data_IF_215472141137
#
_entry.id   IF_215472141137
#
_cell.length_a   1.000
_cell.length_b   1.000
_cell.length_c   1.000
_cell.angle_alpha   90.00
_cell.angle_beta   90.00
_cell.angle_gamma   90.00
#
_symmetry.space_group_name_H-M   'P 1'
#
loop_
_entity.id
_entity.type
_entity.pdbx_description
1 polymer ?
#
# COMPACT_ATOMS: atom_id res chain seq x y z
N UNK A 1 7.13 83.59 8.36
CA UNK A 1 6.43 84.36 8.60
C UNK A 1 5.37 83.61 8.56
N UNK A 2 4.26 83.40 9.92
CA UNK A 2 2.81 83.85 10.42
C UNK A 2 2.12 83.28 9.98
N UNK A 3 0.39 82.85 10.68
CA UNK A 3 0.46 82.49 11.35
C UNK A 3 -0.54 81.69 11.61
N UNK A 4 -0.99 81.36 13.05
CA UNK A 4 -2.09 80.12 13.46
C UNK A 4 -3.52 81.00 13.04
N UNK A 5 -4.92 80.67 13.14
CA UNK A 5 -5.97 81.19 12.98
C UNK A 5 -6.77 79.44 13.50
N UNK A 6 -7.74 79.71 14.33
CA UNK A 6 -8.68 78.64 15.61
C UNK A 6 -10.03 78.78 14.79
N UNK A 7 -10.40 77.25 15.18
CA UNK A 7 -12.21 76.90 15.63
C UNK A 7 -13.12 76.48 14.38
N UNK A 8 -13.49 75.66 14.74
CA UNK A 8 -14.52 75.20 14.38
C UNK A 8 -15.34 73.82 15.16
N UNK A 9 -15.66 74.01 15.63
CA UNK A 9 -16.88 72.81 16.82
C UNK A 9 -18.41 72.50 15.56
N UNK A 10 -18.23 71.13 15.51
CA UNK A 10 -18.92 70.25 15.22
C UNK A 10 -19.59 69.02 15.25
N UNK A 11 -19.98 68.63 16.34
CA UNK A 11 -20.27 67.12 17.01
C UNK A 11 -21.30 66.83 15.88
N UNK A 12 -20.55 66.25 14.80
CA UNK A 12 -21.99 64.99 13.88
C UNK A 12 -21.52 63.61 14.63
N UNK A 13 -22.52 63.16 15.35
CA UNK A 13 -22.94 61.87 15.76
C UNK A 13 -23.26 61.13 14.83
N UNK A 14 -22.96 59.74 14.34
CA UNK A 14 -23.26 58.33 13.85
C UNK A 14 -23.54 58.49 12.53
N UNK A 15 -23.31 57.24 11.59
CA UNK A 15 -23.74 56.56 11.53
C UNK A 15 -22.59 55.55 10.76
N UNK A 16 -22.01 54.61 11.42
CA UNK A 16 -21.12 53.70 10.75
C UNK A 16 -21.96 52.63 9.95
N UNK A 17 -22.03 52.51 8.76
CA UNK A 17 -22.50 51.87 7.66
C UNK A 17 -21.49 50.56 7.47
N UNK A 18 -21.92 49.14 8.11
CA UNK A 18 -21.15 47.99 8.35
C UNK A 18 -21.04 47.77 6.69
N UNK A 19 -19.88 47.70 6.14
CA UNK A 19 -19.45 47.29 4.94
C UNK A 19 -19.18 46.03 5.00
N UNK A 20 -20.48 44.91 4.70
CA UNK A 20 -20.05 43.65 4.61
C UNK A 20 -18.74 43.23 3.33
N UNK A 21 -17.56 43.31 3.93
CA UNK A 21 -17.12 42.38 3.10
C UNK A 21 -16.95 41.09 3.11
N UNK A 22 -17.75 40.98 1.85
CA UNK A 22 -18.06 39.68 1.37
C UNK A 22 -16.44 39.21 0.78
N UNK A 23 -15.54 38.31 1.99
CA UNK A 23 -14.89 37.37 2.01
C UNK A 23 -15.50 36.32 0.80
N UNK A 24 -15.33 36.42 -0.48
CA UNK A 24 -15.37 35.44 -1.67
C UNK A 24 -14.59 34.12 -1.53
N UNK A 25 -14.78 33.11 -0.80
CA UNK A 25 -14.04 32.00 -0.56
C UNK A 25 -13.87 31.14 -2.01
N UNK A 26 -12.73 31.25 -2.73
CA UNK A 26 -11.95 30.59 -3.56
C UNK A 26 -12.16 28.91 -2.63
N UNK A 27 -12.99 27.85 -3.48
CA UNK A 27 -13.42 26.75 -3.28
C UNK A 27 -12.23 26.10 -4.37
N UNK A 28 -11.08 25.65 -3.55
CA UNK A 28 -10.55 25.20 -4.57
C UNK A 28 -10.76 23.65 -4.39
N UNK A 29 -11.89 22.99 -4.73
CA UNK A 29 -12.29 21.85 -4.83
C UNK A 29 -11.00 21.03 -5.51
N UNK A 30 -9.81 20.91 -4.74
CA UNK A 30 -8.71 19.20 -5.02
C UNK A 30 -9.71 17.89 -5.63
N UNK A 31 -9.78 17.84 -6.85
CA UNK A 31 -10.65 16.58 -6.56
C UNK A 31 -8.98 15.85 -6.90
N UNK A 32 -9.09 15.32 -5.40
CA UNK A 32 -7.44 14.21 -5.84
C UNK A 32 -8.14 12.94 -7.06
N UNK A 33 -7.50 12.17 -8.15
CA UNK A 33 -7.89 11.30 -8.92
C UNK A 33 -8.49 10.04 -8.30
N UNK A 34 -9.60 9.43 -8.72
CA UNK A 34 -10.56 8.50 -7.93
C UNK A 34 -10.17 8.04 -9.24
N UNK A 35 -8.58 7.27 -9.32
CA UNK A 35 -8.84 6.08 -9.94
C UNK A 35 -8.20 5.44 -9.18
N UNK A 36 -8.82 3.52 -9.26
CA UNK A 36 -8.36 2.63 -8.21
C UNK A 36 -7.16 2.28 -7.86
N UNK A 37 -6.43 2.52 -6.62
CA UNK A 37 -5.42 3.22 -6.12
C UNK A 37 -4.19 2.06 -6.08
N UNK A 38 -3.88 2.32 -7.12
CA UNK A 38 -2.69 0.75 -7.53
C UNK A 38 -1.75 1.00 -6.61
N UNK A 39 -2.01 -0.84 -5.55
CA UNK A 39 -1.53 -0.82 -4.45
C UNK A 39 0.24 -1.36 -5.05
N UNK A 40 1.30 -0.78 -5.19
CA UNK A 40 2.28 -1.45 -5.44
C UNK A 40 2.55 -3.11 -4.99
N UNK A 41 2.40 -3.00 -3.62
CA UNK A 41 2.36 -4.01 -2.99
C UNK A 41 1.27 -5.71 -4.03
N UNK A 42 0.13 -4.69 -3.95
CA UNK A 42 -0.67 -6.23 -4.83
C UNK A 42 -0.20 -6.42 -6.69
N UNK A 43 0.33 -5.32 -7.03
CA UNK A 43 1.07 -5.58 -8.61
C UNK A 43 2.07 -6.97 -7.97
N UNK A 44 2.61 -5.98 -7.33
CA UNK A 44 4.05 -6.87 -7.23
C UNK A 44 3.09 -8.56 -6.74
N UNK A 45 2.21 -8.97 -5.62
CA UNK A 45 1.68 -9.54 -5.47
C UNK A 45 0.58 -10.76 -6.75
N UNK A 46 0.77 -9.98 -7.57
CA UNK A 46 0.27 -10.43 -8.85
C UNK A 46 1.32 -11.39 -9.64
N UNK A 47 2.16 -10.23 -9.65
CA UNK A 47 3.59 -10.41 -10.90
C UNK A 47 4.43 -11.33 -10.58
N UNK A 48 4.55 -11.08 -8.95
CA UNK A 48 5.10 -12.88 -8.53
C UNK A 48 4.56 -13.73 -8.27
N UNK A 49 3.42 -14.19 -9.02
CA UNK A 49 2.58 -15.30 -8.89
C UNK A 49 2.54 -16.10 -7.34
N UNK A 50 1.76 -14.91 -6.93
CA UNK A 50 1.89 -15.74 -5.20
C UNK A 50 0.95 -16.70 -5.01
N UNK A 51 0.31 -16.16 -5.64
CA UNK A 51 -1.37 -17.03 -5.47
C UNK A 51 -1.46 -18.69 -6.09
N UNK A 52 -0.45 -18.62 -7.16
CA UNK A 52 -0.21 -20.18 -7.32
C UNK A 52 0.07 -21.03 -6.52
N UNK A 53 0.97 -20.24 -5.02
CA UNK A 53 0.79 -21.18 -4.09
C UNK A 53 0.18 -21.23 -2.72
N UNK A 54 0.14 -19.66 -2.75
CA UNK A 54 -0.64 -19.30 -1.89
C UNK A 54 -2.20 -18.74 -1.59
N UNK A 55 -2.47 -19.15 -2.62
CA UNK A 55 -4.14 -19.05 -2.78
C UNK A 55 -4.47 -17.71 -3.15
N UNK A 56 -5.56 -17.29 -3.55
CA UNK A 56 -6.03 -15.69 -4.16
C UNK A 56 -5.98 -14.51 -3.24
N UNK A 57 -6.79 -15.05 -1.77
CA UNK A 57 -6.65 -13.89 -0.82
C UNK A 57 -5.63 -14.49 0.48
N UNK A 58 -4.68 -15.14 -0.08
CA UNK A 58 -3.45 -15.45 0.50
C UNK A 58 -4.08 -16.39 2.08
N UNK A 59 -4.23 -17.10 1.59
CA UNK A 59 -5.62 -18.12 2.50
C UNK A 59 -4.31 -19.63 2.62
N UNK A 60 -3.63 -19.81 1.36
CA UNK A 60 -2.62 -20.78 1.43
C UNK A 60 -3.57 -21.90 0.48
N UNK A 61 -2.59 -22.94 0.19
CA UNK A 61 -3.41 -24.22 -0.38
C UNK A 61 -4.11 -23.70 -1.60
N UNK A 62 -3.36 -23.08 -2.44
CA UNK A 62 -3.50 -22.76 -4.27
C UNK A 62 -2.70 -23.32 -5.32
N UNK A 63 -2.22 -24.40 -4.84
CA UNK A 63 -1.33 -25.30 -5.56
C UNK A 63 -1.35 -25.46 -7.21
N UNK A 64 -2.66 -26.47 -7.30
CA UNK A 64 -2.94 -26.77 -8.65
C UNK A 64 -1.96 -27.93 -8.44
N UNK A 65 -0.96 -27.97 -9.70
CA UNK A 65 -0.02 -28.60 -9.96
C UNK A 65 0.93 -28.06 -9.12
N UNK A 66 0.97 -26.75 -8.35
CA UNK A 66 2.23 -26.57 -8.06
C UNK A 66 2.42 -26.70 -6.36
N UNK A 67 3.43 -26.84 -5.61
CA UNK A 67 3.30 -27.28 -3.79
C UNK A 67 2.30 -26.50 -3.56
N UNK A 68 1.62 -26.84 -2.53
CA UNK A 68 0.90 -25.82 -1.62
C UNK A 68 1.58 -25.05 -0.78
N UNK A 69 1.31 -23.42 -0.69
CA UNK A 69 2.09 -22.95 0.32
C UNK A 69 1.34 -22.14 1.44
N UNK A 70 1.62 -22.10 2.59
CA UNK A 70 0.90 -22.33 3.74
C UNK A 70 0.11 -20.59 4.01
N UNK A 71 -0.65 -21.08 4.95
CA UNK A 71 -1.75 -19.54 4.78
C UNK A 71 -1.17 -18.52 5.03
N UNK A 72 -1.09 -17.05 4.63
CA UNK A 72 -0.18 -16.51 4.77
C UNK A 72 -0.71 -15.14 6.01
N UNK A 73 -1.89 -15.36 6.45
CA UNK A 73 -3.08 -15.01 7.41
C UNK A 73 -2.50 -15.26 8.51
N UNK A 74 -1.83 -16.30 8.85
CA UNK A 74 -1.85 -17.39 10.05
C UNK A 74 -0.29 -17.41 10.15
N UNK A 75 0.64 -16.39 9.27
CA UNK A 75 2.20 -16.56 9.82
C UNK A 75 2.76 -15.48 10.30
N UNK A 76 3.30 -16.08 11.33
CA UNK A 76 4.33 -15.48 12.92
C UNK A 76 5.56 -14.93 12.14
N UNK A 77 6.32 -14.68 10.98
CA UNK A 77 7.21 -14.05 10.05
C UNK A 77 6.65 -12.63 10.31
N UNK A 78 7.98 -11.88 10.85
CA UNK A 78 8.12 -10.51 11.46
C UNK A 78 8.09 -9.81 9.51
N UNK A 79 8.08 -8.69 9.12
CA UNK A 79 7.79 -8.08 8.23
C UNK A 79 9.43 -8.30 7.79
N UNK A 80 10.51 -8.05 8.66
CA UNK A 80 11.90 -8.16 7.97
C UNK A 80 12.38 -10.20 7.36
N UNK A 81 11.59 -11.04 8.41
CA UNK A 81 11.39 -11.96 7.84
C UNK A 81 10.95 -12.58 6.97
N UNK A 82 9.48 -11.91 6.25
CA UNK A 82 8.67 -12.09 5.45
C UNK A 82 9.93 -11.29 3.96
N UNK A 83 10.31 -10.29 4.32
CA UNK A 83 10.94 -9.61 3.30
C UNK A 83 12.55 -10.61 3.12
N UNK A 84 12.76 -11.26 3.85
CA UNK A 84 14.09 -12.18 3.47
C UNK A 84 13.26 -13.35 2.98
N UNK A 85 12.23 -14.03 3.25
CA UNK A 85 11.65 -15.39 2.47
C UNK A 85 11.17 -14.83 1.36
N UNK A 86 10.42 -13.33 1.12
CA UNK A 86 10.14 -13.40 -0.74
C UNK A 86 11.16 -13.05 -1.73
N UNK A 87 12.66 -12.43 -0.88
CA UNK A 87 13.46 -12.39 -1.11
C UNK A 87 14.52 -13.31 -1.98
N UNK A 88 14.39 -14.32 -1.10
CA UNK A 88 15.57 -15.40 -0.98
C UNK A 88 14.77 -16.36 -1.16
N UNK A 89 13.55 -16.71 -1.44
CA UNK A 89 12.88 -17.82 -1.20
C UNK A 89 13.13 -18.69 0.03
N UNK A 90 12.19 -20.01 0.09
CA UNK A 90 11.68 -20.81 1.17
C UNK A 90 11.91 -21.90 1.14
N UNK A 91 11.88 -23.25 1.10
CA UNK A 91 11.42 -24.44 0.64
C UNK A 91 11.23 -24.60 -0.66
N UNK A 92 9.94 -25.00 -1.24
CA UNK A 92 10.03 -24.58 -2.61
C UNK A 92 9.37 -23.57 -3.35
N UNK A 93 9.55 -22.69 -2.14
CA UNK A 93 9.31 -21.18 -2.77
C UNK A 93 10.67 -20.47 -3.52
N UNK A 94 11.06 -20.01 -4.90
CA UNK A 94 11.30 -19.58 -5.61
C UNK A 94 11.92 -18.04 -5.00
N UNK A 95 13.15 -17.81 -5.38
CA UNK A 95 13.72 -16.45 -4.30
C UNK A 95 13.84 -15.51 -5.50
N UNK A 96 12.62 -14.47 -5.36
CA UNK A 96 11.82 -13.46 -6.02
C UNK A 96 12.51 -12.22 -6.53
N UNK A 97 13.95 -11.47 -5.34
CA UNK A 97 14.87 -10.88 -5.85
C UNK A 97 16.13 -11.07 -6.45
N UNK A 98 16.39 -10.80 -7.78
CA UNK A 98 16.89 -11.16 -8.75
C UNK A 98 18.47 -11.23 -8.64
N UNK A 99 19.02 -10.11 -7.92
CA UNK A 99 20.16 -10.55 -7.24
C UNK A 99 20.66 -11.54 -5.95
N UNK A 100 19.55 -12.21 -5.54
CA UNK A 100 19.63 -12.96 -4.82
C UNK A 100 20.55 -14.31 -5.04
N UNK A 101 21.54 -14.75 -3.95
CA UNK A 101 22.69 -15.76 -4.72
C UNK A 101 23.33 -15.74 -5.17
N UNK A 102 23.56 -14.62 -6.03
CA UNK A 102 24.37 -14.27 -7.31
C UNK A 102 25.11 -13.03 -6.31
N UNK A 103 24.50 -11.63 -6.24
CA UNK A 103 25.13 -10.74 -5.58
C UNK A 103 25.27 -10.32 -4.26
N UNK A 104 23.84 -10.19 -3.90
CA UNK A 104 23.03 -10.91 -2.13
C UNK A 104 23.06 -11.51 -1.50
N UNK A 105 23.77 -11.61 -0.61
CA UNK A 105 23.48 -13.13 0.27
C UNK A 105 22.09 -13.16 0.77
N UNK A 106 22.00 -14.74 1.13
CA UNK A 106 20.59 -14.93 1.63
C UNK A 106 20.89 -16.07 3.15
N UNK A 107 20.18 -15.77 3.69
CA UNK A 107 19.81 -16.87 5.35
C UNK A 107 21.44 -16.64 5.71
N UNK A 108 22.66 -16.03 5.65
CA UNK A 108 23.97 -15.80 5.57
C UNK A 108 24.42 -16.84 5.20
N UNK A 109 24.21 -17.05 3.89
CA UNK A 109 25.02 -17.91 2.65
C UNK A 109 25.54 -17.00 2.02
N UNK A 110 27.05 -17.41 2.22
CA UNK A 110 28.04 -16.40 0.82
C UNK A 110 26.91 -16.72 -0.64
N UNK A 111 27.75 -15.81 -1.38
CA UNK A 111 27.42 -16.03 -2.85
C UNK A 111 29.03 -16.75 -3.32
N UNK A 112 28.80 -17.53 -4.54
CA UNK A 112 27.08 -17.91 -5.25
C UNK A 112 26.19 -18.81 -4.28
N UNK A 113 24.75 -18.71 -3.92
CA UNK A 113 24.64 -19.42 -3.24
C UNK A 113 23.99 -20.96 -3.48
N UNK A 114 23.42 -21.79 -3.24
CA UNK A 114 23.62 -23.37 -3.39
C UNK A 114 22.96 -23.75 -4.29
N UNK A 115 23.27 -24.90 -5.13
CA UNK A 115 22.54 -25.45 -6.51
C UNK A 115 21.16 -25.78 -5.95
N UNK A 116 20.65 -25.31 -7.32
CA UNK A 116 19.04 -26.24 -7.29
C UNK A 116 17.97 -24.94 -6.84
N UNK A 117 18.34 -24.07 -6.09
CA UNK A 117 18.01 -22.49 -5.75
C UNK A 117 17.24 -21.50 -7.39
N UNK A 118 15.98 -21.80 -7.16
CA UNK A 118 15.51 -21.26 -8.71
C UNK A 118 14.41 -19.99 -8.32
N UNK A 119 15.11 -18.92 -9.81
CA UNK A 119 14.77 -17.89 -9.55
C UNK A 119 12.81 -17.87 -9.96
N UNK A 120 12.20 -17.26 -9.32
CA UNK A 120 10.81 -17.43 -10.00
C UNK A 120 10.68 -15.75 -10.60
N UNK A 121 9.24 -15.59 -10.60
CA UNK A 121 9.16 -14.17 -11.48
C UNK A 121 10.23 -13.40 -10.70
N UNK A 122 10.76 -12.59 -11.61
CA UNK A 122 11.53 -11.36 -10.59
C UNK A 122 11.05 -9.80 -10.11
N UNK A 123 11.32 -9.52 -9.01
CA UNK A 123 11.19 -8.73 -8.26
C UNK A 123 11.98 -7.66 -8.06
N UNK A 124 11.91 -6.49 -7.94
CA UNK A 124 12.62 -5.10 -7.45
C UNK A 124 12.98 -5.22 -5.99
N UNK A 125 13.80 -5.04 -5.30
CA UNK A 125 13.99 -4.48 -3.75
C UNK A 125 12.40 -3.58 -3.61
N UNK A 126 12.15 -2.90 -4.26
CA UNK A 126 11.10 -1.87 -4.13
C UNK A 126 9.38 -2.37 -4.32
N UNK A 127 9.60 -3.36 -4.94
CA UNK A 127 8.39 -4.36 -5.12
C UNK A 127 8.33 -5.25 -4.13
N UNK A 128 9.10 -5.57 -3.40
CA UNK A 128 9.21 -6.74 -2.44
C UNK A 128 9.10 -5.88 -1.13
N UNK A 129 9.20 -4.89 -1.07
CA UNK A 129 8.98 -3.72 0.32
C UNK A 129 7.84 -3.32 -0.09
N UNK A 130 6.63 -3.23 -1.22
CA UNK A 130 5.84 -3.11 -1.27
C UNK A 130 5.23 -4.15 -1.37
N UNK A 131 5.51 -5.22 -1.21
CA UNK A 131 4.57 -6.57 -1.20
C UNK A 131 4.52 -6.81 0.28
N UNK A 132 5.70 -6.70 1.33
CA UNK A 132 5.75 -6.76 2.75
C UNK A 132 4.79 -5.73 3.32
N UNK A 133 4.66 -4.46 2.98
CA UNK A 133 3.55 -3.58 3.04
C UNK A 133 2.32 -4.10 3.12
N UNK A 134 2.02 -4.34 2.02
CA UNK A 134 0.82 -4.84 1.83
C UNK A 134 0.28 -6.01 2.45
N UNK A 135 1.13 -6.58 2.35
CA UNK A 135 1.14 -8.32 3.30
C UNK A 135 1.01 -8.07 4.94
N UNK A 136 1.63 -7.35 5.13
CA UNK A 136 1.44 -6.45 6.34
C UNK A 136 0.10 -5.77 7.02
N UNK A 137 0.18 -5.04 6.37
CA UNK A 137 -1.17 -4.53 6.16
C UNK A 137 -2.73 -4.93 6.04
N UNK A 138 -2.79 -6.04 5.10
CA UNK A 138 -4.10 -6.47 4.12
C UNK A 138 -4.33 -7.32 4.40
N UNK A 139 -3.11 -8.68 5.08
CA UNK A 139 -3.49 -10.10 4.95
C UNK A 139 -2.82 -10.39 6.38
N UNK A 140 -1.78 -10.68 7.23
CA UNK A 140 -1.14 -10.70 8.13
C UNK A 140 -2.12 -10.60 9.25
N UNK A 141 -2.87 -11.31 10.17
CA UNK A 141 -3.63 -11.27 10.91
C UNK A 141 -4.89 -11.18 11.11
N UNK A 142 -5.36 -11.02 9.72
CA UNK A 142 -6.57 -10.43 9.18
C UNK A 142 -7.24 -12.20 8.97
N UNK A 143 -7.96 -12.64 10.17
CA UNK A 143 -7.99 -14.51 10.06
C UNK A 143 -9.71 -14.74 9.25
N UNK A 144 -10.84 -13.28 9.55
CA UNK A 144 -11.68 -13.31 9.24
C UNK A 144 -11.75 -12.74 7.85
N UNK A 145 -12.16 -13.62 6.48
CA UNK A 145 -12.24 -12.81 5.22
C UNK A 145 -13.50 -12.05 5.15
N UNK A 146 -14.00 -10.81 5.19
CA UNK A 146 -14.60 -10.09 4.69
C UNK A 146 -14.97 -9.45 3.45
N UNK A 147 -15.66 -9.16 3.28
CA UNK A 147 -15.96 -8.66 1.49
C UNK A 147 -14.86 -7.67 1.27
N UNK A 148 -14.62 -6.70 2.45
CA UNK A 148 -13.51 -5.78 2.33
C UNK A 148 -12.22 -6.30 1.90
N UNK A 149 -11.93 -7.36 2.92
CA UNK A 149 -10.36 -7.96 3.07
C UNK A 149 -10.21 -8.81 1.77
N UNK A 150 -11.59 -8.95 1.48
CA UNK A 150 -11.40 -10.03 0.19
C UNK A 150 -10.98 -8.96 -1.31
N UNK A 151 -11.53 -7.70 -1.22
CA UNK A 151 -11.70 -6.92 -1.90
C UNK A 151 -10.04 -5.96 -1.93
N UNK A 152 -9.39 -5.99 -1.68
CA UNK A 152 -8.34 -5.29 -1.21
C UNK A 152 -7.27 -6.30 -2.20
N UNK A 153 -7.67 -7.83 -2.99
CA UNK A 153 -6.99 -8.25 -4.25
C UNK A 153 -8.01 -7.95 -4.77
N UNK A 154 -8.82 -7.25 -5.37
CA UNK A 154 -9.54 -6.62 -6.55
C UNK A 154 -9.33 -5.38 -6.72
N UNK A 155 -8.70 -4.66 -6.26
CA UNK A 155 -8.15 -2.77 -6.49
C UNK A 155 -9.41 -2.28 -5.39
N UNK A 156 -9.90 -2.68 -4.68
CA UNK A 156 -11.17 -2.15 -3.72
C UNK A 156 -12.09 -2.37 -4.13
N UNK A 157 -12.71 -2.84 -5.12
CA UNK A 157 -13.68 -4.04 -5.73
C UNK A 157 -14.80 -4.79 -5.00
N UNK A 158 -15.64 -4.25 -4.02
CA UNK A 158 -16.20 -5.03 -2.57
C UNK A 158 -17.31 -5.65 -3.39
N UNK A 159 -17.53 -5.42 -4.73
CA UNK A 159 -18.43 -6.08 -6.03
C UNK A 159 -17.99 -7.09 -6.47
N UNK A 160 -16.49 -7.40 -6.49
CA UNK A 160 -16.09 -8.02 -7.05
C UNK A 160 -16.82 -9.60 -7.76
N UNK A 161 -16.99 -10.49 -8.07
CA UNK A 161 -18.00 -11.74 -8.33
C UNK A 161 -16.78 -12.54 -7.16
N UNK A 162 -16.13 -12.43 -7.40
CA UNK A 162 -15.10 -13.26 -6.35
C UNK A 162 -15.18 -13.18 -5.14
N UNK A 163 -15.62 -12.25 -4.35
CA UNK A 163 -15.95 -11.57 -3.16
C UNK A 163 -17.56 -11.80 -2.82
N UNK A 164 -18.52 -11.82 -3.36
CA UNK A 164 -19.88 -12.40 -3.02
C UNK A 164 -20.16 -13.25 -2.50
N UNK A 165 -19.68 -14.35 -1.97
CA UNK A 165 -19.34 -15.25 -0.72
C UNK A 165 -19.12 -15.03 0.51
N UNK A 166 -18.39 -13.45 0.81
CA UNK A 166 -17.92 -13.26 2.37
C UNK A 166 -18.70 -11.96 2.43
N UNK A 167 -19.22 -11.89 3.94
CA UNK A 167 -20.15 -11.01 4.54
C UNK A 167 -19.23 -9.84 4.58
#
# INVERSE_FOLDING_TARGET
MKEERVNGSGRGRALVRPVLIALGAAVVTFAAPSLAQQQPGLDAWQRGSCTACHGSLAQGGGGGEMPAGPNLRRTRLTPAELKETIACGRGDMPYHLEAAYATVPCYGIPVPGPAGAALGAPLTAAEIDALVDFLTKEVVGVTTITRAACAVFFGGNTNAPACAQYR
#
